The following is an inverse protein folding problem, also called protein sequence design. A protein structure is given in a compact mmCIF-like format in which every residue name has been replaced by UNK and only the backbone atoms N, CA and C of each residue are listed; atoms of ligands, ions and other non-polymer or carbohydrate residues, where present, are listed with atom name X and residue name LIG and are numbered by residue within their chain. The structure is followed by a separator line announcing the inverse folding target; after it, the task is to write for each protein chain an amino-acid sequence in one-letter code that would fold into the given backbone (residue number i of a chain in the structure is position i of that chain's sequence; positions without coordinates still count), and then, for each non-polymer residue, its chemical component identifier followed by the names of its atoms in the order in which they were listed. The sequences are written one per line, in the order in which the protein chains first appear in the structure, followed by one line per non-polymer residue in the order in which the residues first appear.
data_IF_899901538971
#
_entry.id   IF_899901538971
#
_cell.length_a   1.000
_cell.length_b   1.000
_cell.length_c   1.000
_cell.angle_alpha   90.00
_cell.angle_beta   90.00
_cell.angle_gamma   90.00
#
_symmetry.space_group_name_H-M   'P 1'
#
loop_
_entity.id
_entity.type
_entity.pdbx_description
1 polymer ?
#
# COMPACT_ATOMS: atom_id res chain seq x y z
N UNK A 1 -16.87 -13.97 21.29
CA UNK A 1 -17.14 -13.29 22.27
C UNK A 1 -16.17 -14.25 23.76
N UNK A 2 -15.16 -13.20 23.83
CA UNK A 2 -14.15 -13.55 25.33
C UNK A 2 -14.54 -12.29 26.17
N UNK A 3 -15.64 -12.59 26.90
CA UNK A 3 -15.59 -12.07 28.27
C UNK A 3 -13.67 -12.01 29.06
N UNK A 4 -13.67 -10.60 29.59
CA UNK A 4 -12.59 -10.84 29.84
C UNK A 4 -12.28 -11.22 31.65
N UNK A 5 -11.63 -12.60 31.79
CA UNK A 5 -11.90 -13.29 33.32
C UNK A 5 -12.45 -11.87 34.30
N UNK A 6 -12.63 -12.28 35.29
CA UNK A 6 -13.07 -10.84 36.03
C UNK A 6 -11.82 -10.49 36.85
N UNK A 7 -11.12 -11.46 36.96
CA UNK A 7 -9.74 -11.04 37.83
C UNK A 7 -8.63 -10.45 36.82
N UNK A 8 -8.88 -9.89 35.54
CA UNK A 8 -8.18 -9.08 34.95
C UNK A 8 -8.86 -7.74 34.95
N UNK A 9 -10.09 -7.60 34.75
CA UNK A 9 -11.07 -6.36 35.41
C UNK A 9 -10.17 -6.00 36.51
N UNK A 10 -10.45 -6.26 37.73
CA UNK A 10 -9.94 -5.74 39.35
C UNK A 10 -8.86 -5.33 39.28
N UNK A 11 -7.65 -5.98 38.75
CA UNK A 11 -6.83 -5.58 38.82
C UNK A 11 -6.20 -4.24 37.78
N UNK A 12 -7.26 -4.26 36.85
CA UNK A 12 -7.05 -2.80 35.84
C UNK A 12 -7.60 -1.71 36.89
N UNK A 13 -8.71 -2.20 37.44
CA UNK A 13 -9.60 -0.88 37.89
C UNK A 13 -8.42 -0.31 38.98
N UNK A 14 -7.65 -1.30 39.78
CA UNK A 14 -6.42 -0.87 40.63
C UNK A 14 -5.71 0.07 39.73
N UNK A 15 -5.14 -0.49 39.17
CA UNK A 15 -4.29 0.70 38.23
C UNK A 15 -4.26 1.75 36.88
N UNK A 16 -5.65 2.26 37.07
CA UNK A 16 -6.65 3.19 36.17
C UNK A 16 -7.19 3.76 36.78
N UNK A 17 -8.04 3.58 38.01
CA UNK A 17 -9.00 4.69 38.94
C UNK A 17 -10.49 4.23 37.96
N UNK A 18 -11.22 4.38 38.77
CA UNK A 18 -12.54 4.78 38.18
C UNK A 18 -12.53 5.78 36.61
N UNK A 19 -12.09 6.73 36.83
CA UNK A 19 -12.06 7.76 35.78
C UNK A 19 -11.28 7.30 34.96
N UNK A 20 -9.97 5.87 34.44
CA UNK A 20 -9.38 5.69 33.55
C UNK A 20 -10.02 4.59 32.96
N UNK A 21 -11.02 3.57 34.18
CA UNK A 21 -11.77 2.69 33.68
C UNK A 21 -12.90 3.33 32.78
N UNK A 22 -13.52 4.08 32.87
CA UNK A 22 -14.90 5.34 31.82
C UNK A 22 -14.14 5.88 30.84
N UNK A 23 -12.82 6.36 30.78
CA UNK A 23 -12.29 6.69 29.50
C UNK A 23 -12.03 5.29 28.93
N UNK A 24 -10.99 4.26 29.05
CA UNK A 24 -10.70 3.10 28.76
C UNK A 24 -12.40 2.60 28.01
N UNK A 25 -13.33 2.45 28.79
CA UNK A 25 -14.69 2.00 28.65
C UNK A 25 -15.38 2.79 27.00
N UNK A 26 -15.53 4.19 27.04
CA UNK A 26 -15.57 4.71 25.69
C UNK A 26 -14.14 4.85 24.98
N UNK A 27 -13.33 4.36 25.23
CA UNK A 27 -12.14 4.61 23.81
C UNK A 27 -12.37 3.30 22.96
N UNK A 28 -12.89 1.89 23.90
CA UNK A 28 -12.86 1.15 23.46
C UNK A 28 -14.02 1.05 22.23
N UNK A 29 -15.29 1.75 23.39
CA UNK A 29 -16.99 1.50 22.78
C UNK A 29 -16.56 2.65 21.09
N UNK A 30 -16.04 3.71 21.37
CA UNK A 30 -15.69 4.57 20.42
C UNK A 30 -15.07 3.65 19.24
N UNK A 31 -13.76 3.27 19.05
CA UNK A 31 -12.99 2.43 18.76
C UNK A 31 -13.83 0.93 17.27
N UNK A 32 -14.56 0.54 18.64
CA UNK A 32 -15.55 0.15 17.86
C UNK A 32 -16.78 0.35 17.18
N UNK A 33 -17.58 1.28 16.91
CA UNK A 33 -18.29 1.95 16.64
C UNK A 33 -17.90 2.35 15.55
N UNK A 34 -16.36 3.39 15.70
CA UNK A 34 -15.71 3.29 14.64
C UNK A 34 -15.38 2.57 13.14
N UNK A 35 -14.95 1.52 13.89
CA UNK A 35 -14.88 0.40 13.02
C UNK A 35 -15.89 -0.53 12.71
N UNK A 36 -17.16 -0.11 12.87
CA UNK A 36 -18.40 -0.81 12.58
C UNK A 36 -18.77 0.20 11.64
N UNK A 37 -18.82 1.85 11.66
CA UNK A 37 -19.27 2.67 10.66
C UNK A 37 -18.03 2.43 9.41
N UNK A 38 -16.75 2.26 9.32
CA UNK A 38 -16.13 1.96 8.30
C UNK A 38 -15.85 0.63 7.77
N UNK A 39 -16.33 -0.10 8.48
CA UNK A 39 -16.63 -1.41 7.46
C UNK A 39 -18.25 -1.21 6.64
N UNK A 40 -19.13 -0.63 6.84
CA UNK A 40 -20.16 -0.37 6.42
C UNK A 40 -19.77 0.80 5.34
N UNK A 41 -18.89 1.52 5.08
CA UNK A 41 -18.43 2.27 4.34
C UNK A 41 -17.72 1.41 3.38
N UNK A 42 -17.22 0.97 3.65
CA UNK A 42 -15.79 -0.15 3.10
C UNK A 42 -16.28 -1.58 2.12
N UNK A 43 -17.64 -2.21 2.55
CA UNK A 43 -18.40 -2.90 1.98
C UNK A 43 -19.42 -2.31 0.90
N UNK A 44 -19.61 -0.90 1.47
CA UNK A 44 -20.09 -0.46 -0.04
C UNK A 44 -19.65 0.91 -0.91
N UNK A 45 -17.96 0.34 -0.96
CA UNK A 45 -17.33 0.97 -1.76
C UNK A 45 -17.02 2.47 -1.82
N UNK A 46 -17.58 3.22 -0.27
CA UNK A 46 -17.71 4.24 0.21
C UNK A 46 -16.49 4.99 0.82
N UNK A 47 -15.59 3.86 1.49
CA UNK A 47 -15.06 3.87 2.51
C UNK A 47 -13.48 5.20 1.95
N UNK A 48 -12.77 4.85 0.36
CA UNK A 48 -11.69 5.81 0.35
C UNK A 48 -12.17 6.85 0.17
N UNK A 49 -10.73 8.39 0.62
CA UNK A 49 -11.10 9.21 0.47
C UNK A 49 -11.02 9.77 -0.62
N UNK A 50 -11.79 11.22 -1.13
CA UNK A 50 -11.85 12.09 -2.03
C UNK A 50 -11.38 13.35 -1.85
N UNK A 51 -10.85 13.95 -2.97
CA UNK A 51 -9.67 14.87 -2.57
C UNK A 51 -10.34 16.16 -1.60
N UNK A 52 -11.88 16.23 -2.12
CA UNK A 52 -12.60 17.18 -1.69
C UNK A 52 -12.88 17.07 0.03
N UNK A 53 -12.99 15.69 0.03
CA UNK A 53 -12.96 15.65 1.89
C UNK A 53 -11.71 16.05 2.41
N UNK A 54 -10.60 15.47 1.61
CA UNK A 54 -9.06 15.52 2.17
C UNK A 54 -8.84 16.88 2.42
N UNK A 55 -9.12 17.93 1.20
CA UNK A 55 -9.00 19.17 1.22
C UNK A 55 -10.21 20.17 2.49
N UNK A 56 -11.21 19.52 2.62
CA UNK A 56 -11.78 20.17 3.45
C UNK A 56 -11.25 20.23 4.97
N UNK A 57 -11.07 18.47 5.58
CA UNK A 57 -10.38 18.20 6.50
C UNK A 57 -9.40 18.95 7.17
N UNK A 58 -8.36 19.32 6.01
CA UNK A 58 -7.31 20.13 6.83
C UNK A 58 -7.09 21.46 5.66
N UNK A 59 -8.57 22.17 5.81
CA UNK A 59 -8.16 23.35 5.91
C UNK A 59 -7.78 24.08 4.22
N UNK A 60 -8.10 23.13 3.74
CA UNK A 60 -7.14 23.47 2.09
C UNK A 60 -8.30 24.27 1.01
N UNK A 61 -7.74 25.09 0.86
CA UNK A 61 -9.11 25.88 -0.25
C UNK A 61 -8.81 26.31 -1.46
N UNK A 62 -7.55 25.20 -1.93
CA UNK A 62 -7.02 24.89 -3.31
C UNK A 62 -7.47 23.96 -4.42
N UNK A 63 -7.40 23.96 -5.50
CA UNK A 63 -7.74 22.47 -6.44
C UNK A 63 -6.44 21.95 -6.23
N UNK A 64 -7.09 20.82 -6.51
CA UNK A 64 -6.19 19.49 -6.65
C UNK A 64 -4.70 20.03 -7.66
N UNK A 65 -5.05 20.36 -8.82
CA UNK A 65 -4.29 20.63 -9.80
C UNK A 65 -3.10 21.60 -8.79
N UNK A 66 -3.68 22.68 -8.25
CA UNK A 66 -2.25 23.69 -7.88
C UNK A 66 -1.84 23.23 -7.21
N UNK A 67 -2.46 22.41 -5.75
CA UNK A 67 -1.78 21.29 -4.74
C UNK A 67 -0.80 20.63 -5.39
N UNK A 68 -1.47 19.97 -6.59
CA UNK A 68 -0.21 18.59 -7.44
C UNK A 68 1.10 19.70 -8.04
N UNK A 69 0.51 20.83 -8.56
CA UNK A 69 1.48 21.64 -8.95
C UNK A 69 2.67 22.28 -7.81
N UNK A 70 2.53 22.54 -6.63
CA UNK A 70 3.36 22.48 -5.20
C UNK A 70 3.60 21.49 -4.94
N UNK A 71 3.04 20.13 -4.88
CA UNK A 71 3.73 19.06 -4.83
C UNK A 71 4.70 18.45 -5.79
N UNK A 72 4.50 18.50 -6.99
CA UNK A 72 5.80 18.65 -7.75
C UNK A 72 7.33 19.50 -7.59
N UNK A 73 7.39 20.42 -7.15
CA UNK A 73 8.42 21.37 -6.94
C UNK A 73 9.06 20.69 -5.51
N UNK A 74 8.57 19.82 -5.05
CA UNK A 74 9.19 19.28 -3.66
C UNK A 74 10.46 18.52 -3.78
N UNK A 75 11.64 18.97 -3.75
CA UNK A 75 12.79 18.07 -3.45
C UNK A 75 13.13 17.18 -2.63
N UNK A 76 12.48 17.06 -1.56
CA UNK A 76 12.61 16.29 -0.88
C UNK A 76 12.94 14.57 -0.81
N UNK A 77 12.31 14.37 -2.05
CA UNK A 77 12.63 13.07 -2.24
C UNK A 77 13.83 13.17 -3.29
N UNK A 78 13.62 13.84 -3.87
CA UNK A 78 14.80 14.10 -5.11
C UNK A 78 16.43 14.06 -4.28
N UNK A 79 16.30 14.80 -3.41
CA UNK A 79 17.40 14.96 -2.81
C UNK A 79 18.03 13.93 -1.31
N UNK A 80 16.68 12.87 -0.97
CA UNK A 80 16.75 11.72 -0.76
C UNK A 80 17.75 10.50 -1.55
N UNK A 81 17.11 10.86 -2.89
CA UNK A 81 17.21 9.85 -3.90
C UNK A 81 19.07 9.99 -4.37
N UNK A 82 19.74 11.58 -4.39
CA UNK A 82 20.62 12.08 -4.25
C UNK A 82 21.79 11.80 -3.41
N UNK A 83 21.19 11.82 -2.42
CA UNK A 83 22.03 11.68 -0.53
C UNK A 83 22.54 10.23 -0.90
N UNK A 84 24.02 11.09 -0.15
CA UNK A 84 25.28 9.62 -0.36
C UNK A 84 24.80 8.45 0.39
N UNK A 85 23.60 8.36 1.57
CA UNK A 85 23.20 7.30 2.62
C UNK A 85 22.26 6.07 1.26
N UNK A 86 21.46 6.76 0.84
CA UNK A 86 20.30 6.50 -0.14
C UNK A 86 21.33 5.87 -1.16
N UNK A 87 22.01 6.88 -1.73
CA UNK A 87 23.15 5.88 -3.03
C UNK A 87 23.80 4.51 -2.56
N UNK A 88 24.47 4.05 -1.24
CA UNK A 88 25.18 3.49 -1.13
C UNK A 88 23.87 2.39 -0.47
N UNK A 89 22.92 2.44 -0.70
CA UNK A 89 21.82 1.62 -0.35
C UNK A 89 20.96 0.85 -1.41
N UNK A 90 21.15 1.53 -2.58
CA UNK A 90 20.55 0.84 -3.50
C UNK A 90 21.52 0.63 -4.24
N UNK A 91 21.55 -1.03 -4.53
CA UNK A 91 22.54 -1.52 -5.29
C UNK A 91 23.07 -1.23 -6.45
N UNK A 92 24.34 -0.83 -6.66
CA UNK A 92 24.75 0.06 -7.86
C UNK A 92 24.27 -0.69 -9.26
N UNK A 93 24.12 -2.60 -8.71
CA UNK A 93 23.34 -3.52 -9.73
C UNK A 93 22.46 -2.56 -10.23
N UNK A 94 21.15 -1.61 -9.84
CA UNK A 94 19.93 -1.99 -10.45
C UNK A 94 20.21 -0.46 -11.53
N UNK A 95 21.16 0.66 -11.05
CA UNK A 95 21.76 1.65 -11.75
C UNK A 95 21.83 1.30 -12.80
N UNK A 96 23.27 0.31 -12.70
CA UNK A 96 23.69 0.06 -13.90
C UNK A 96 23.60 -1.64 -14.43
N UNK A 97 22.07 -1.70 -14.20
CA UNK A 97 21.71 -2.89 -15.12
C UNK A 97 21.58 -3.07 -16.23
N UNK A 98 22.57 -3.89 -16.95
CA UNK A 98 22.15 -4.17 -18.79
C UNK A 98 20.85 -4.45 -18.66
N UNK A 99 20.22 -5.48 -17.97
CA UNK A 99 18.71 -6.13 -18.53
C UNK A 99 18.01 -4.63 -18.28
N UNK A 100 17.80 -4.05 -17.50
CA UNK A 100 17.01 -3.23 -17.25
C UNK A 100 15.49 -2.76 -17.57
N UNK A 101 15.94 -2.79 -18.99
CA UNK A 101 15.04 -2.24 -20.51
C UNK A 101 14.09 -4.20 -20.19
N UNK A 102 14.31 -5.37 -20.10
CA UNK A 102 14.16 -6.96 -20.45
C UNK A 102 13.40 -6.78 -19.10
N UNK A 103 13.62 -6.25 -17.84
CA UNK A 103 12.99 -6.27 -16.71
C UNK A 103 11.46 -5.44 -16.84
N UNK A 104 11.88 -4.35 -17.81
CA UNK A 104 10.91 -3.87 -17.51
C UNK A 104 9.47 -4.03 -18.62
N UNK A 105 10.03 -4.19 -19.40
CA UNK A 105 9.02 -5.23 -20.92
C UNK A 105 8.25 -6.02 -19.95
N UNK A 106 9.09 -7.16 -19.09
CA UNK A 106 8.44 -8.30 -18.35
C UNK A 106 7.16 -7.65 -17.74
N UNK A 107 7.36 -6.42 -17.05
CA UNK A 107 6.28 -5.89 -15.96
C UNK A 107 5.34 -5.36 -16.75
N UNK A 108 5.55 -4.66 -18.07
CA UNK A 108 4.38 -3.98 -19.15
C UNK A 108 3.70 -5.01 -19.81
N UNK A 109 4.52 -6.88 -19.80
CA UNK A 109 3.82 -7.76 -20.38
C UNK A 109 3.01 -8.38 -19.08
N UNK A 110 2.64 -7.84 -17.82
CA UNK A 110 2.54 -8.40 -16.41
C UNK A 110 2.90 -9.30 -16.60
N UNK A 111 4.03 -9.43 -16.44
CA UNK A 111 4.91 -10.61 -16.00
C UNK A 111 5.35 -10.76 -14.43
N UNK A 112 5.77 -11.54 -13.69
CA UNK A 112 5.38 -11.47 -12.52
C UNK A 112 6.26 -12.37 -11.69
N UNK A 113 7.51 -12.37 -11.07
CA UNK A 113 7.85 -12.91 -10.12
C UNK A 113 8.33 -12.59 -8.53
N UNK A 114 7.71 -13.18 -7.75
CA UNK A 114 7.86 -12.90 -5.92
C UNK A 114 8.41 -14.13 -5.08
N UNK A 115 8.38 -13.98 -4.43
CA UNK A 115 8.80 -15.11 -3.35
C UNK A 115 9.49 -16.14 -3.85
N UNK A 116 10.57 -16.06 -5.38
CA UNK A 116 10.87 -17.31 -5.77
C UNK A 116 9.68 -18.25 -7.03
N UNK A 117 8.86 -17.45 -6.77
CA UNK A 117 8.03 -17.94 -7.88
C UNK A 117 8.42 -17.81 -9.31
N UNK A 118 8.02 -19.13 -10.26
CA UNK A 118 8.77 -18.86 -11.60
C UNK A 118 7.77 -17.59 -12.23
N UNK A 119 8.36 -17.11 -13.08
CA UNK A 119 7.71 -16.00 -14.08
C UNK A 119 6.62 -16.15 -14.54
N UNK A 120 5.19 -15.49 -13.91
CA UNK A 120 3.94 -15.55 -14.04
C UNK A 120 3.58 -14.78 -15.10
N UNK A 121 2.54 -15.27 -16.16
CA UNK A 121 2.22 -13.61 -16.75
C UNK A 121 0.74 -13.64 -16.50
N UNK A 122 0.03 -12.53 -16.27
CA UNK A 122 -1.23 -12.37 -16.55
C UNK A 122 -1.79 -11.89 -17.98
N UNK A 123 -2.64 -12.43 -18.46
CA UNK A 123 -3.39 -12.27 -19.99
C UNK A 123 -4.14 -10.81 -20.02
N UNK A 124 -4.59 -10.29 -19.08
CA UNK A 124 -5.23 -9.24 -19.51
C UNK A 124 -5.30 -8.27 -18.11
N UNK A 125 -5.30 -8.71 -16.80
CA UNK A 125 -5.92 -7.94 -15.29
C UNK A 125 -4.99 -8.97 -14.79
N UNK A 126 -4.20 -7.92 -14.00
CA UNK A 126 -3.31 -8.29 -12.64
C UNK A 126 -4.74 -8.70 -11.59
N UNK A 127 -4.53 -10.21 -11.00
CA UNK A 127 -4.94 -10.59 -9.97
C UNK A 127 -3.82 -10.22 -8.71
N UNK A 128 -4.40 -9.10 -8.24
CA UNK A 128 -4.00 -8.81 -6.35
C UNK A 128 -3.99 -9.46 -5.48
N UNK A 129 -4.81 -10.44 -5.65
CA UNK A 129 -5.41 -11.45 -4.72
C UNK A 129 -4.85 -12.47 -4.22
N UNK A 130 -4.65 -12.94 -5.84
CA UNK A 130 -3.77 -14.11 -5.53
C UNK A 130 -2.98 -14.63 -5.33
N UNK A 131 -2.62 -16.15 -4.96
CA UNK A 131 -1.24 -16.80 -4.95
C UNK A 131 -1.04 -17.70 -6.02
N UNK A 132 -0.04 -16.58 -6.61
CA UNK A 132 0.50 -16.93 -8.26
C UNK A 132 1.82 -18.17 -8.31
N UNK A 133 1.93 -18.58 -6.99
CA UNK A 133 2.72 -20.28 -6.66
C UNK A 133 1.90 -21.04 -6.79
N UNK A 134 0.26 -20.91 -6.38
CA UNK A 134 -0.69 -21.94 -7.10
C UNK A 134 -0.72 -22.17 -8.30
N UNK A 135 -0.91 -23.72 -9.05
CA UNK A 135 -1.69 -23.73 -10.27
C UNK A 135 -2.67 -22.97 -10.21
N UNK A 136 -2.72 -22.60 -11.99
CA UNK A 136 -3.53 -21.21 -13.05
C UNK A 136 -5.08 -21.88 -12.29
N UNK A 137 -5.21 -23.26 -12.29
CA UNK A 137 -6.75 -24.00 -12.10
C UNK A 137 -7.25 -23.30 -10.86
N UNK A 138 -6.73 -22.97 -9.65
CA UNK A 138 -6.57 -23.08 -8.08
C UNK A 138 -6.61 -21.51 -7.90
N UNK A 139 -6.20 -21.06 -8.93
CA UNK A 139 -6.75 -19.39 -8.70
C UNK A 139 -7.56 -19.07 -8.34
N UNK A 140 -8.08 -17.69 -7.48
CA UNK A 140 -9.25 -17.55 -6.67
C UNK A 140 -10.38 -18.69 -5.91
N UNK A 141 -9.49 -19.54 -5.75
CA UNK A 141 -9.89 -20.41 -4.26
C UNK A 141 -9.39 -20.52 -3.05
N UNK A 142 -8.45 -19.39 -3.08
CA UNK A 142 -7.66 -18.66 -2.02
C UNK A 142 -9.33 -18.32 -1.15
N UNK A 143 -9.00 -18.51 0.16
CA UNK A 143 -10.56 -18.27 1.14
C UNK A 143 -10.61 -16.67 0.72
N UNK A 144 -9.44 -15.79 0.86
CA UNK A 144 -9.26 -14.23 0.72
C UNK A 144 -10.17 -13.65 -0.35
N UNK A 145 -9.81 -14.74 -1.64
CA UNK A 145 -10.01 -14.07 -3.09
C UNK A 145 -11.12 -14.55 -3.23
N UNK A 146 -12.02 -14.03 -2.13
CA UNK A 146 -13.93 -14.82 -2.93
C UNK A 146 -14.25 -13.34 -3.00
N UNK A 147 -15.10 -13.22 -4.13
CA UNK A 147 -16.44 -12.36 -4.23
C UNK A 147 -16.99 -12.04 -3.28
N UNK A 148 -17.44 -11.20 -2.58
CA UNK A 148 -17.30 -9.73 -2.55
C UNK A 148 -16.14 -10.13 -1.76
N UNK A 149 -15.31 -8.76 -1.73
CA UNK A 149 -13.63 -9.01 -1.37
C UNK A 149 -14.32 -8.71 0.21
N UNK A 150 -13.72 -9.00 1.35
CA UNK A 150 -14.18 -8.93 2.89
C UNK A 150 -13.36 -7.44 3.51
N UNK A 151 -13.66 -7.44 4.45
CA UNK A 151 -13.23 -6.38 5.29
C UNK A 151 -11.76 -7.06 5.62
N UNK A 152 -10.95 -6.37 5.53
CA UNK A 152 -9.88 -6.90 6.45
C UNK A 152 -9.37 -7.48 7.53
N UNK A 153 -9.96 -6.89 8.22
CA UNK A 153 -9.82 -7.56 9.96
C UNK A 153 -10.61 -8.92 9.83
N UNK A 154 -11.43 -9.69 8.96
CA UNK A 154 -12.28 -10.97 8.94
C UNK A 154 -11.07 -11.84 7.71
N UNK A 155 -10.30 -11.28 7.70
CA UNK A 155 -9.10 -12.28 7.00
C UNK A 155 -7.78 -12.54 7.87
N UNK A 156 -7.91 -13.98 8.31
CA UNK A 156 -7.26 -14.48 9.28
C UNK A 156 -5.66 -15.02 8.41
N UNK A 157 -4.61 -13.83 8.83
CA UNK A 157 -3.58 -14.53 7.65
C UNK A 157 -3.13 -15.91 8.08
N UNK A 158 -3.50 -16.19 9.05
CA UNK A 158 -2.95 -17.69 9.88
C UNK A 158 -3.63 -18.75 9.88
N UNK A 159 -4.85 -18.80 8.88
CA UNK A 159 -5.71 -19.40 8.80
C UNK A 159 -5.25 -20.81 7.77
N UNK A 160 -4.61 -21.93 8.67
CA UNK A 160 -3.53 -22.98 7.94
C UNK A 160 -5.13 -23.47 7.12
N UNK A 161 -4.83 -24.14 5.59
CA UNK A 161 -5.72 -24.50 4.87
C UNK A 161 -5.78 -26.27 5.50
N UNK A 162 -7.38 -26.72 5.39
CA UNK A 162 -7.62 -27.72 6.00
C UNK A 162 -6.00 -29.24 5.93
N UNK A 163 -5.68 -30.17 6.70
CA UNK A 163 -4.92 -30.97 6.77
C UNK A 163 -5.42 -31.72 5.45
N UNK A 164 -6.27 -31.82 4.92
CA UNK A 164 -6.71 -32.38 3.45
C UNK A 164 -6.29 -31.97 2.01
N UNK A 165 -6.02 -30.64 2.28
CA UNK A 165 -5.72 -29.76 0.72
C UNK A 165 -3.56 -29.89 0.39
N UNK A 166 -4.07 -30.50 -1.22
CA UNK A 166 -1.84 -30.42 -1.18
C UNK A 166 -1.49 -29.67 -1.31
N UNK A 167 -1.89 -28.29 -1.03
CA UNK A 167 -1.70 -27.10 -1.81
C UNK A 167 -2.24 -26.12 -0.10
N UNK A 168 -1.38 -25.33 0.43
CA UNK A 168 -1.54 -24.68 1.22
C UNK A 168 -1.46 -23.00 0.84
N UNK A 169 -2.43 -22.01 0.50
CA UNK A 169 -2.33 -20.59 -0.08
C UNK A 169 -1.18 -19.96 1.02
N UNK A 170 -0.64 -19.50 -0.10
CA UNK A 170 0.49 -18.35 1.24
C UNK A 170 -0.21 -16.56 1.32
N UNK A 171 -0.29 -16.14 2.08
CA UNK A 171 -0.88 -14.63 2.09
C UNK A 171 0.29 -13.69 1.33
N UNK A 172 1.24 -13.86 1.75
CA UNK A 172 1.95 -13.23 1.60
C UNK A 172 3.17 -13.19 0.16
N UNK A 173 2.05 -13.84 -0.77
CA UNK A 173 2.59 -14.37 -2.28
C UNK A 173 1.44 -13.33 -3.08
N UNK A 174 0.57 -13.00 -2.93
CA UNK A 174 0.02 -11.48 -3.05
C UNK A 174 0.27 -10.37 -2.40
N UNK A 175 0.70 -10.23 -0.88
CA UNK A 175 1.16 -9.41 -0.33
C UNK A 175 2.68 -8.98 -1.28
N UNK A 176 3.43 -9.53 -1.52
CA UNK A 176 4.75 -9.34 -2.30
C UNK A 176 4.47 -8.83 -3.72
N UNK A 177 3.76 -9.18 -4.37
CA UNK A 177 3.14 -8.73 -5.80
C UNK A 177 2.18 -6.90 -5.63
N UNK A 178 1.59 -7.34 -4.23
CA UNK A 178 0.98 -5.49 -3.38
C UNK A 178 2.15 -4.63 -3.06
N UNK A 179 3.54 -5.19 -2.74
CA UNK A 179 4.36 -4.30 -2.61
C UNK A 179 4.65 -3.37 -3.67
N UNK A 180 4.35 -3.63 -4.83
CA UNK A 180 4.34 -2.99 -6.25
C UNK A 180 6.33 -2.22 -6.31
N UNK A 181 7.32 -3.10 -5.93
CA UNK A 181 8.45 -3.08 -6.26
C UNK A 181 8.76 -2.86 -7.82
N UNK A 182 7.95 -3.15 -8.67
CA UNK A 182 8.15 -3.17 -9.57
C UNK A 182 8.26 -1.64 -10.26
N UNK A 183 7.71 -0.94 -9.89
CA UNK A 183 7.18 0.45 -10.16
C UNK A 183 8.71 1.26 -10.19
N UNK A 184 9.75 0.53 -9.54
CA UNK A 184 10.63 1.76 -9.41
C UNK A 184 12.15 1.37 -10.39
N UNK A 185 11.49 -0.35 -11.17
CA UNK A 185 12.17 -0.85 -12.57
C UNK A 185 11.42 -0.29 -13.36
N UNK A 186 10.09 0.15 -13.16
CA UNK A 186 9.54 0.79 -14.59
C UNK A 186 10.13 2.65 -14.45
N UNK A 187 10.58 3.02 -13.50
CA UNK A 187 11.35 4.09 -12.79
C UNK A 187 12.45 4.17 -13.33
N UNK A 188 13.07 3.79 -13.23
CA UNK A 188 14.44 3.70 -13.57
C UNK A 188 14.58 3.35 -15.33
N UNK A 189 13.90 2.19 -15.94
CA UNK A 189 13.40 1.94 -17.44
C UNK A 189 13.19 3.50 -17.91
N UNK A 190 11.99 4.05 -17.67
CA UNK A 190 11.90 5.75 -17.96
C UNK A 190 12.42 6.61 -18.27
N UNK A 191 13.33 6.83 -16.97
CA UNK A 191 14.38 7.72 -16.67
C UNK A 191 15.38 7.04 -17.98
N UNK A 192 16.05 6.16 -17.68
CA UNK A 192 17.25 5.86 -19.00
C UNK A 192 16.46 6.30 -20.32
N UNK A 193 15.40 5.56 -20.75
CA UNK A 193 14.46 5.68 -22.08
C UNK A 193 14.63 7.19 -22.62
N UNK A 194 13.94 8.02 -21.56
CA UNK A 194 14.29 9.31 -21.64
C UNK A 194 15.95 10.21 -21.74
N UNK A 195 16.53 9.57 -20.75
CA UNK A 195 18.45 10.02 -21.05
C UNK A 195 18.82 9.96 -22.38
N UNK A 196 18.21 8.19 -23.56
CA UNK A 196 18.60 8.13 -24.79
C UNK A 196 17.50 8.40 -25.96
N UNK A 197 16.90 10.03 -25.34
CA UNK A 197 15.80 10.22 -25.97
C UNK A 197 14.63 9.49 -27.22
N UNK A 198 14.74 8.05 -26.57
CA UNK A 198 13.62 7.21 -26.85
C UNK A 198 12.32 7.21 -25.98
N UNK A 199 11.53 8.12 -26.73
CA UNK A 199 9.99 8.91 -26.27
C UNK A 199 9.14 7.65 -26.28
N UNK A 200 9.50 6.62 -27.31
CA UNK A 200 7.96 5.13 -27.48
C UNK A 200 8.72 4.74 -26.49
N UNK A 201 9.63 4.12 -26.04
CA UNK A 201 9.84 3.27 -25.19
C UNK A 201 9.68 4.00 -23.41
N UNK A 202 9.49 4.79 -23.31
CA UNK A 202 9.48 6.11 -22.13
C UNK A 202 7.98 6.32 -22.06
N UNK A 203 7.28 6.33 -23.18
CA UNK A 203 5.97 6.15 -23.28
C UNK A 203 5.10 4.89 -22.83
N UNK A 204 5.89 3.87 -22.89
CA UNK A 204 5.19 2.23 -22.75
C UNK A 204 5.13 2.36 -21.16
N UNK A 205 6.51 2.58 -20.76
CA UNK A 205 6.47 2.33 -19.10
C UNK A 205 5.81 4.07 -18.67
N UNK A 206 5.73 4.70 -18.80
CA UNK A 206 4.55 5.66 -18.30
C UNK A 206 3.03 5.68 -18.23
N UNK A 207 3.14 4.74 -19.30
CA UNK A 207 2.01 4.39 -19.70
C UNK A 207 1.28 2.97 -18.85
N UNK A 208 2.14 1.50 -18.27
CA UNK A 208 2.67 1.00 -17.57
C UNK A 208 2.32 1.53 -15.93
N UNK A 209 2.60 2.17 -15.89
CA UNK A 209 3.15 2.48 -14.79
C UNK A 209 1.52 3.24 -14.24
N UNK A 210 0.99 4.18 -14.87
CA UNK A 210 -1.16 4.45 -14.69
C UNK A 210 -1.66 3.29 -14.72
N UNK A 211 -1.03 2.35 -15.44
CA UNK A 211 -2.07 1.21 -15.64
C UNK A 211 -2.03 0.30 -14.43
N UNK A 212 -0.79 0.07 -13.99
CA UNK A 212 -0.63 -1.15 -13.19
C UNK A 212 -1.38 -0.37 -11.16
N UNK A 213 -1.23 1.06 -11.40
CA UNK A 213 -1.95 1.58 -10.23
C UNK A 213 -2.82 2.12 -10.06
N UNK A 214 -3.26 2.32 -11.46
CA UNK A 214 -5.17 3.16 -11.35
C UNK A 214 -5.67 1.21 -11.16
N UNK A 215 -5.21 0.18 -11.92
CA UNK A 215 -5.90 -1.28 -11.74
C UNK A 215 -5.84 -1.72 -10.35
N UNK A 216 -4.75 -1.27 -9.51
CA UNK A 216 -4.70 -1.96 -8.23
C UNK A 216 -5.40 -0.77 -7.46
N UNK A 217 -5.71 0.11 -7.38
CA UNK A 217 -7.05 1.34 -6.70
C UNK A 217 -7.90 0.81 -7.04
N UNK A 218 -8.45 0.41 -8.07
CA UNK A 218 -9.47 0.04 -8.41
C UNK A 218 -9.85 -1.29 -8.00
N UNK A 219 -9.03 -2.75 -7.88
CA UNK A 219 -9.16 -3.75 -7.33
C UNK A 219 -8.77 -4.16 -6.24
N UNK A 220 -8.62 -3.28 -5.27
CA UNK A 220 -8.07 -3.09 -4.12
C UNK A 220 -8.70 -1.73 -3.09
N UNK A 221 -9.90 -1.46 -3.24
CA UNK A 221 -10.81 -0.44 -2.51
C UNK A 221 -10.36 -0.58 -0.57
N UNK A 222 -10.44 0.80 -0.43
CA UNK A 222 -9.89 0.64 0.76
C UNK A 222 -10.70 0.25 2.08
N UNK A 223 -9.54 -0.58 2.88
CA UNK A 223 -10.06 -1.71 3.64
C UNK A 223 -10.86 -2.42 3.41
N UNK A 224 -10.96 -3.33 2.25
CA UNK A 224 -11.40 -4.44 1.79
C UNK A 224 -10.21 -5.49 1.04
N UNK A 225 -10.24 -6.39 1.15
CA UNK A 225 -9.29 -7.71 0.91
C UNK A 225 -7.98 -8.12 1.56
N UNK A 226 -7.04 -8.67 0.76
CA UNK A 226 -5.96 -9.27 1.29
C UNK A 226 -5.22 -8.47 1.63
N UNK A 227 -4.72 -6.97 0.51
CA UNK A 227 -3.30 -6.34 0.89
C UNK A 227 -3.87 -5.38 1.78
N UNK A 228 -4.87 -5.06 2.80
CA UNK A 228 -4.97 -3.98 3.41
C UNK A 228 -4.68 -4.84 5.28
N UNK A 229 -4.29 -6.45 4.95
CA UNK A 229 -4.51 -6.79 6.54
C UNK A 229 -3.24 -6.45 7.05
N UNK A 230 -2.08 -6.35 6.78
CA UNK A 230 -1.06 -6.48 7.40
C UNK A 230 -0.24 -4.76 7.16
N UNK A 231 0.02 -3.89 7.98
CA UNK A 231 0.28 -3.10 8.29
C UNK A 231 1.83 -2.47 7.77
N UNK A 232 2.68 -3.47 7.96
CA UNK A 232 4.04 -3.92 7.13
C UNK A 232 3.61 -3.49 5.74
N UNK A 233 3.24 -4.25 5.28
CA UNK A 233 3.14 -4.46 3.67
C UNK A 233 1.77 -2.83 3.52
N UNK A 234 1.15 -2.69 4.37
CA UNK A 234 0.71 -1.05 3.65
C UNK A 234 1.58 0.10 3.63
N UNK A 235 2.75 -0.03 4.96
CA UNK A 235 3.26 1.10 4.45
C UNK A 235 4.84 0.83 3.46
N UNK A 236 5.02 -0.21 3.18
CA UNK A 236 5.90 -0.88 2.30
C UNK A 236 5.70 -0.60 0.91
N UNK A 237 3.77 -0.67 0.30
CA UNK A 237 3.58 -0.39 -0.45
C UNK A 237 3.08 1.43 -0.97
N UNK A 238 2.68 2.00 0.44
CA UNK A 238 2.97 3.62 0.06
C UNK A 238 4.09 4.39 0.38
N UNK A 239 5.38 3.59 0.38
CA UNK A 239 6.84 3.90 0.41
C UNK A 239 7.01 3.80 -1.20
N UNK A 240 7.01 2.71 -1.75
CA UNK A 240 7.05 2.47 -2.94
C UNK A 240 6.68 3.48 -4.15
N UNK A 241 4.90 3.45 -3.78
CA UNK A 241 4.63 4.83 -4.32
C UNK A 241 4.73 6.01 -4.86
N UNK A 242 5.51 6.70 -3.71
CA UNK A 242 6.07 7.86 -3.22
C UNK A 242 6.96 7.85 -4.13
N UNK A 243 7.88 6.65 -3.69
CA UNK A 243 9.33 7.02 -4.57
C UNK A 243 8.99 7.00 -5.86
N UNK A 244 7.87 5.99 -6.15
CA UNK A 244 7.75 5.76 -7.90
C UNK A 244 7.29 6.85 -8.71
N UNK A 245 6.74 7.61 -7.60
CA UNK A 245 6.14 9.43 -8.73
C UNK A 245 6.88 10.10 -8.61
N UNK A 246 8.26 10.03 -8.23
CA UNK A 246 9.28 10.92 -8.28
C UNK A 246 10.31 10.88 -10.05
N UNK A 247 9.60 9.63 -10.48
CA UNK A 247 10.14 9.21 -11.92
C UNK A 247 9.37 9.75 -12.74
N UNK A 248 8.13 9.85 -12.35
CA UNK A 248 6.67 10.33 -13.38
C UNK A 248 6.59 11.58 -13.14
N UNK A 249 6.83 12.20 -12.27
CA UNK A 249 6.32 13.55 -11.87
C UNK A 249 6.09 14.70 -12.93
N UNK A 250 7.26 14.98 -13.79
CA UNK A 250 7.58 15.47 -14.79
C UNK A 250 6.70 15.34 -16.31
N UNK A 251 6.10 14.06 -16.18
CA UNK A 251 5.72 13.27 -17.15
C UNK A 251 4.21 13.99 -17.23
N UNK A 252 4.58 14.89 -18.74
CA UNK A 252 2.91 15.47 -18.91
C UNK A 252 1.75 14.94 -19.62
N UNK A 253 2.24 13.34 -20.32
CA UNK A 253 1.48 12.90 -20.66
C UNK A 253 0.29 11.93 -19.56
N UNK A 254 0.54 12.20 -18.38
CA UNK A 254 -0.02 11.28 -17.44
C UNK A 254 -1.22 12.71 -16.78
N UNK A 255 -1.89 12.63 -17.06
CA UNK A 255 -3.39 13.21 -16.45
C UNK A 255 -3.78 13.28 -15.41
N UNK A 256 -3.89 14.67 -14.66
CA UNK A 256 -4.25 15.18 -13.19
C UNK A 256 -4.85 14.46 -12.33
N UNK A 257 -5.85 13.90 -13.33
CA UNK A 257 -7.01 13.41 -12.22
C UNK A 257 -6.55 11.50 -11.90
N UNK A 258 -5.42 10.87 -12.85
CA UNK A 258 -5.09 9.53 -12.06
C UNK A 258 -3.88 10.65 -11.10
N UNK A 259 -3.11 11.44 -10.73
CA UNK A 259 -2.07 12.05 -9.44
C UNK A 259 -3.48 12.28 -8.51
N UNK A 260 -4.62 12.90 -8.80
CA UNK A 260 -5.76 12.87 -7.57
C UNK A 260 -5.69 11.60 -7.52
N UNK A 261 -6.15 10.58 -8.05
CA UNK A 261 -6.60 9.20 -7.69
C UNK A 261 -5.08 8.37 -6.59
N UNK A 262 -4.17 8.62 -6.96
CA UNK A 262 -2.69 7.87 -6.75
C UNK A 262 -2.89 8.98 -5.31
N UNK A 263 -2.78 9.92 -4.84
CA UNK A 263 -2.80 10.78 -3.46
C UNK A 263 -3.92 10.58 -2.60
N UNK A 264 -5.16 10.68 -3.36
CA UNK A 264 -5.92 10.25 -2.41
C UNK A 264 -5.76 8.75 -1.89
N UNK A 265 -5.45 7.39 -2.43
CA UNK A 265 -4.81 6.65 -2.07
C UNK A 265 -3.61 6.36 -1.52
N UNK A 266 -2.74 7.20 -1.65
CA UNK A 266 -1.84 7.38 -0.46
C UNK A 266 -1.99 7.93 0.94
N UNK A 267 -3.07 8.95 0.89
CA UNK A 267 -4.22 9.23 2.11
C UNK A 267 -4.76 7.91 2.99
N UNK A 268 -5.66 7.17 1.89
CA UNK A 268 -6.02 6.15 2.61
C UNK A 268 -5.12 5.13 3.25
N UNK A 269 -3.79 4.85 2.58
CA UNK A 269 -2.78 3.96 3.59
C UNK A 269 -2.20 4.66 5.18
N UNK A 270 -2.41 6.04 4.71
CA UNK A 270 -1.75 7.27 5.90
C UNK A 270 -2.44 7.13 6.88
N UNK A 271 -3.95 7.26 5.92
CA UNK A 271 -4.83 7.24 7.28
C UNK A 271 -5.33 5.31 7.60
N UNK A 272 -4.81 4.40 7.40
CA UNK A 272 -4.56 3.07 7.76
C UNK A 272 -3.96 3.18 8.84
N UNK A 273 -2.27 3.61 8.73
CA UNK A 273 -1.41 2.97 9.12
C UNK A 273 -1.63 4.10 10.43
N UNK A 274 -2.53 5.02 10.86
CA UNK A 274 -2.70 6.21 11.96
C UNK A 274 -3.64 5.00 13.13
N UNK A 275 -4.36 3.94 12.18
CA UNK A 275 -5.30 3.67 13.29
C UNK A 275 -5.13 2.21 13.62
N UNK A 276 -4.20 1.69 12.88
CA UNK A 276 -3.42 -0.16 12.53
C UNK A 276 -1.89 0.36 13.04
N UNK A 277 -1.89 0.95 14.53
CA UNK A 277 -0.08 0.57 14.97
C UNK A 277 0.01 -1.00 15.15
N UNK A 278 1.37 -1.22 14.42
CA UNK A 278 1.66 -2.62 14.78
C UNK A 278 2.42 -2.31 16.29
N UNK A 279 1.87 -3.34 17.51
CA UNK A 279 2.07 -3.27 18.55
C UNK A 279 3.00 -4.58 18.97
N UNK A 280 4.10 -5.13 17.45
CA UNK A 280 4.86 -6.49 17.68
C UNK A 280 6.22 -6.23 18.56
N UNK A 281 6.66 -6.98 19.66
CA UNK A 281 7.80 -6.24 20.19
C UNK A 281 8.89 -6.98 19.57
N UNK A 282 8.69 -6.78 17.94
CA UNK A 282 9.96 -7.40 16.77
C UNK A 282 10.51 -6.14 16.34
N UNK A 283 12.17 -6.06 16.64
CA UNK A 283 12.47 -4.71 16.51
C UNK A 283 12.89 -3.92 15.02
N UNK A 284 12.40 -5.30 14.30
CA UNK A 284 13.01 -4.82 12.49
C UNK A 284 11.76 -4.14 12.23
N UNK A 285 10.56 -5.10 12.11
CA UNK A 285 9.48 -3.96 11.35
C UNK A 285 8.78 -2.75 11.82
N UNK A 286 9.02 -2.67 13.19
CA UNK A 286 8.81 -1.03 13.92
C UNK A 286 9.41 0.25 13.01
N UNK A 287 10.69 0.09 12.69
CA UNK A 287 11.15 1.17 11.58
C UNK A 287 10.60 2.11 10.78
N UNK A 288 10.14 0.66 9.96
CA UNK A 288 9.73 1.24 8.23
C UNK A 288 8.01 2.16 8.30
N UNK A 289 6.99 1.60 9.65
CA UNK A 289 6.32 2.20 10.25
C UNK A 289 6.42 3.10 10.73
N UNK A 290 7.18 3.41 12.10
CA UNK A 290 7.89 5.10 12.68
C UNK A 290 8.15 5.71 11.66
N UNK A 291 9.00 5.66 10.73
CA UNK A 291 9.64 6.56 9.81
C UNK A 291 8.63 6.89 8.96
N UNK A 292 7.41 6.10 8.77
CA UNK A 292 6.72 6.95 7.74
C UNK A 292 5.49 7.97 8.60
N UNK A 293 5.32 7.21 9.69
CA UNK A 293 4.47 8.13 11.07
C UNK A 293 5.46 9.31 11.25
N UNK A 294 6.42 9.35 11.26
CA UNK A 294 7.52 10.75 11.77
C UNK A 294 7.76 11.67 10.46
N UNK A 295 7.42 10.76 9.28
CA UNK A 295 7.16 11.89 8.42
C UNK A 295 5.64 12.85 8.39
N UNK A 296 4.81 11.97 8.70
CA UNK A 296 3.44 12.27 8.35
C UNK A 296 3.32 13.43 10.09
N UNK A 297 3.49 13.12 11.16
CA UNK A 297 3.63 13.97 12.55
C UNK A 297 4.37 15.05 12.35
N UNK A 298 5.50 15.02 11.55
CA UNK A 298 6.72 16.35 12.06
C UNK A 298 5.60 17.46 10.96
N UNK A 299 4.37 17.68 10.88
CA UNK A 299 3.67 18.95 10.17
C UNK A 299 2.49 19.19 11.38
N UNK A 300 2.38 18.18 12.14
CA UNK A 300 1.58 19.32 13.16
C UNK A 300 1.72 20.26 14.72
N UNK A 301 3.09 20.35 14.49
CA UNK A 301 3.39 21.27 15.27
C UNK A 301 4.64 22.29 14.58
N UNK A 302 3.10 23.22 13.90
CA UNK A 302 3.64 24.45 13.20
C UNK A 302 2.44 25.24 13.23
#
# INVERSE_FOLDING_TARGET
MNTPKIHVLFQRIKDLGFSGLLTWGSTKYLRYAIKTRYKKKALAKRANHQWLTIAKRHKRDESFAQFFALLKTNRVFEKMLNSNTFCTHIPTSYLKDPNLFGQADAYVNNTFSVLGSPNVKFNEKINWHVDIKLPKEKWGTEYWNQPPLRFYQEIKAQQISEPTSTYNPDIKVPWELSRMQHLFVLGLAYKRAMEIEDFVLASRYSSTFVTHIDHWITYNPFLLGVNWVCPMEVAIRAINLIVSLQFFKECTSIPVAFWEKLVCSLYDHAYYLEYNPETSDRPNNHYILKSFMNITKSRHQH
#
